data_IF_805250996916
#
_entry.id   IF_805250996916
#
_cell.length_a   1.000
_cell.length_b   1.000
_cell.length_c   1.000
_cell.angle_alpha   90.00
_cell.angle_beta   90.00
_cell.angle_gamma   90.00
#
_symmetry.space_group_name_H-M   'P 1'
#
loop_
_entity.id
_entity.type
_entity.pdbx_description
1 polymer ?
#
# COMPACT_ATOMS: atom_id res chain seq x y z
N UNK A 1 -10.17 56.00 -25.41
CA UNK A 1 -11.16 55.34 -24.65
C UNK A 1 -11.15 54.16 -24.51
N UNK A 2 -11.09 53.94 -23.23
CA UNK A 2 -10.38 52.43 -22.92
C UNK A 2 -11.87 51.80 -21.88
N UNK A 3 -11.80 50.50 -22.51
CA UNK A 3 -13.11 49.51 -22.06
C UNK A 3 -13.16 49.44 -20.78
N UNK A 4 -14.51 49.40 -20.29
CA UNK A 4 -14.44 49.75 -18.54
C UNK A 4 -14.29 48.16 -18.13
N UNK A 5 -13.16 47.78 -16.96
CA UNK A 5 -12.50 47.00 -16.85
C UNK A 5 -14.02 46.16 -15.58
N UNK A 6 -14.29 44.52 -15.85
CA UNK A 6 -14.74 44.49 -14.80
C UNK A 6 -14.61 44.15 -13.72
N UNK A 7 -15.41 44.20 -12.62
CA UNK A 7 -15.62 44.44 -10.81
C UNK A 7 -15.82 43.20 -10.24
N UNK A 8 -14.62 42.50 -9.81
CA UNK A 8 -14.60 41.23 -9.44
C UNK A 8 -14.93 41.80 -7.81
N UNK A 9 -16.72 41.80 -7.52
CA UNK A 9 -17.11 41.26 -6.32
C UNK A 9 -16.70 40.43 -5.09
N UNK A 10 -16.00 40.22 -4.15
CA UNK A 10 -15.35 39.18 -2.86
C UNK A 10 -16.60 38.36 -2.59
N UNK A 11 -17.05 37.36 -3.40
CA UNK A 11 -18.03 36.49 -2.68
C UNK A 11 -17.98 36.07 -1.49
N UNK A 12 -18.21 36.79 -0.68
CA UNK A 12 -17.89 35.89 0.53
C UNK A 12 -18.77 34.29 1.06
N UNK A 13 -17.91 33.34 0.87
CA UNK A 13 -18.57 32.30 1.15
C UNK A 13 -18.82 31.89 2.39
N UNK A 14 -19.86 30.76 2.60
CA UNK A 14 -20.13 30.70 3.92
C UNK A 14 -19.11 29.79 5.42
N UNK A 15 -19.22 30.19 5.63
CA UNK A 15 -18.20 29.85 7.15
C UNK A 15 -18.76 28.76 7.42
N UNK A 16 -17.99 27.58 7.25
CA UNK A 16 -18.50 26.37 7.69
C UNK A 16 -18.25 26.52 9.30
N UNK A 17 -19.29 26.49 9.95
CA UNK A 17 -19.22 26.23 11.58
C UNK A 17 -19.78 24.65 11.97
N UNK A 18 -18.41 23.54 12.27
CA UNK A 18 -18.50 22.63 12.53
C UNK A 18 -19.27 22.67 13.95
N UNK A 19 -20.90 22.35 14.13
CA UNK A 19 -21.65 21.64 15.75
C UNK A 19 -21.71 20.11 15.45
N UNK A 20 -20.20 19.49 16.45
CA UNK A 20 -19.94 18.23 16.03
C UNK A 20 -21.15 17.85 17.60
N UNK A 21 -22.29 17.39 16.86
CA UNK A 21 -23.05 16.39 17.63
C UNK A 21 -22.18 15.04 18.66
N UNK A 22 -22.02 15.64 19.30
CA UNK A 22 -21.34 14.38 20.45
C UNK A 22 -22.37 12.91 20.82
N UNK A 23 -22.59 11.89 19.71
CA UNK A 23 -23.34 11.25 20.57
C UNK A 23 -22.42 10.00 21.82
N UNK A 24 -23.01 9.90 23.04
CA UNK A 24 -22.57 9.69 23.81
C UNK A 24 -22.46 7.93 23.45
N UNK A 25 -21.64 7.34 23.21
CA UNK A 25 -21.55 5.78 23.02
C UNK A 25 -21.02 5.24 24.29
N UNK A 26 -22.03 4.30 25.29
CA UNK A 26 -21.90 3.55 25.88
C UNK A 26 -20.54 2.52 26.00
N UNK A 27 -19.92 2.45 26.95
CA UNK A 27 -18.52 1.40 26.86
C UNK A 27 -18.50 0.18 26.79
N UNK A 28 -18.32 0.08 25.68
CA UNK A 28 -18.02 -1.99 25.95
C UNK A 28 -17.84 -2.59 24.96
N UNK A 29 -17.30 -2.75 23.96
CA UNK A 29 -16.40 -4.32 22.97
C UNK A 29 -16.17 -3.77 21.64
N UNK A 30 -14.58 -4.09 21.77
CA UNK A 30 -14.05 -3.94 20.41
C UNK A 30 -15.24 -4.46 19.31
N UNK A 31 -15.58 -3.91 18.40
CA UNK A 31 -16.34 -4.72 17.26
C UNK A 31 -15.17 -5.31 16.65
N UNK A 32 -15.46 -6.88 16.87
CA UNK A 32 -13.96 -7.68 16.03
C UNK A 32 -15.00 -7.28 14.70
N UNK A 33 -14.27 -6.85 13.46
CA UNK A 33 -14.66 -6.73 12.53
C UNK A 33 -15.02 -8.16 11.99
N UNK A 34 -15.27 -8.17 10.64
CA UNK A 34 -15.78 -9.81 9.91
C UNK A 34 -14.03 -10.21 9.89
N UNK A 35 -13.80 -11.51 10.15
CA UNK A 35 -12.52 -12.19 9.87
C UNK A 35 -12.17 -11.49 8.52
N UNK A 36 -10.73 -10.64 9.30
CA UNK A 36 -10.05 -10.08 7.94
C UNK A 36 -9.04 -10.91 7.54
N UNK A 37 -9.31 -11.91 6.24
CA UNK A 37 -8.56 -12.51 6.16
C UNK A 37 -7.42 -12.02 5.17
N UNK A 38 -6.78 -11.08 5.66
CA UNK A 38 -5.85 -10.04 5.47
C UNK A 38 -4.45 -10.50 5.45
N UNK A 39 -4.04 -10.63 4.42
CA UNK A 39 -2.25 -10.83 4.99
C UNK A 39 -1.41 -9.83 4.37
N UNK A 40 -0.24 -9.74 4.99
CA UNK A 40 1.37 -9.04 4.38
C UNK A 40 2.07 -9.23 3.69
N UNK A 41 2.57 -8.62 2.99
CA UNK A 41 3.88 -9.07 2.18
C UNK A 41 4.64 -8.09 2.61
N UNK A 42 5.99 -8.73 2.53
CA UNK A 42 7.21 -7.97 3.33
C UNK A 42 8.34 -8.22 2.05
N UNK A 43 9.10 -7.00 2.05
CA UNK A 43 10.65 -7.46 0.87
C UNK A 43 12.01 -6.54 1.75
N UNK A 44 12.41 -7.82 2.32
CA UNK A 44 13.90 -7.73 2.44
C UNK A 44 15.17 -7.73 1.49
N UNK A 45 15.83 -6.89 1.28
CA UNK A 45 17.22 -6.74 0.78
C UNK A 45 18.52 -6.06 1.30
N UNK A 46 19.18 -6.58 0.74
CA UNK A 46 20.37 -6.48 1.67
C UNK A 46 21.32 -5.34 0.58
N UNK A 47 20.04 -4.30 0.46
CA UNK A 47 20.22 -3.08 -0.74
C UNK A 47 20.85 -1.76 -0.65
N UNK A 48 21.47 -1.55 0.59
CA UNK A 48 22.23 -0.33 1.40
C UNK A 48 23.56 0.24 0.41
N UNK A 49 23.29 -0.56 -0.46
CA UNK A 49 25.38 0.32 -1.43
C UNK A 49 24.88 -0.18 -2.75
N UNK A 50 23.76 -1.15 -3.31
CA UNK A 50 23.91 -1.50 -4.92
C UNK A 50 23.51 -0.92 -6.03
N UNK A 51 25.01 -0.27 -6.22
CA UNK A 51 24.75 0.57 -7.20
C UNK A 51 23.90 -0.40 -8.65
N UNK A 52 24.15 0.98 -9.68
CA UNK A 52 23.52 0.31 -10.97
C UNK A 52 24.41 -0.72 -11.48
N UNK A 53 24.45 -1.81 -12.21
CA UNK A 53 25.21 -3.16 -12.71
C UNK A 53 25.31 -3.86 -11.85
N UNK A 54 25.02 -3.56 -10.52
CA UNK A 54 25.40 -4.75 -9.56
C UNK A 54 24.60 -5.63 -9.40
N UNK A 55 24.12 -6.64 -8.43
CA UNK A 55 23.30 -7.61 -8.03
C UNK A 55 22.95 -7.43 -6.79
N UNK A 56 21.76 -7.77 -6.19
CA UNK A 56 21.17 -7.89 -5.41
C UNK A 56 20.22 -9.43 -5.29
N UNK A 57 20.73 -9.69 -3.35
CA UNK A 57 19.64 -10.77 -3.15
C UNK A 57 18.41 -10.25 -2.49
N UNK A 58 17.30 -10.69 -2.83
CA UNK A 58 15.51 -9.83 -2.28
C UNK A 58 15.03 -11.29 -1.66
N UNK A 59 15.09 -11.03 -0.59
CA UNK A 59 13.70 -12.36 0.48
C UNK A 59 12.58 -11.39 0.62
N UNK A 60 11.41 -12.14 -0.30
CA UNK A 60 10.08 -11.44 -0.31
C UNK A 60 9.87 -12.68 0.40
N UNK A 61 8.38 -11.89 1.71
CA UNK A 61 7.73 -13.04 2.67
C UNK A 61 6.44 -12.31 3.13
N UNK A 62 5.76 -13.24 3.18
CA UNK A 62 4.26 -12.86 3.35
C UNK A 62 3.66 -13.83 4.55
N UNK A 63 2.49 -13.30 5.52
CA UNK A 63 2.06 -13.92 6.32
C UNK A 63 1.22 -14.93 5.46
N UNK A 64 0.34 -14.86 4.33
CA UNK A 64 -0.56 -15.96 3.99
C UNK A 64 0.09 -17.90 4.33
N UNK A 65 -0.91 -17.78 5.07
CA UNK A 65 -0.62 -19.59 5.45
C UNK A 65 -0.63 -20.80 4.04
N UNK A 66 -1.17 -20.14 2.92
CA UNK A 66 -1.38 -21.14 1.87
C UNK A 66 -0.21 -21.27 1.08
N UNK A 67 0.87 -22.22 1.16
CA UNK A 67 1.90 -22.59 0.90
C UNK A 67 2.03 -22.66 -0.56
N UNK A 68 0.91 -23.15 -1.23
CA UNK A 68 0.67 -23.24 -2.43
C UNK A 68 0.17 -21.65 -3.51
N UNK A 69 -0.25 -20.79 -2.64
CA UNK A 69 -0.37 -19.11 -3.27
C UNK A 69 0.58 -18.95 -4.32
N UNK A 70 0.15 -19.06 -5.59
CA UNK A 70 0.82 -17.83 -6.71
C UNK A 70 1.66 -16.93 -6.07
N UNK A 71 2.98 -16.74 -6.05
CA UNK A 71 3.78 -15.41 -5.63
C UNK A 71 5.02 -15.52 -6.47
N UNK A 72 5.41 -13.81 -6.60
CA UNK A 72 6.44 -13.93 -7.57
C UNK A 72 7.22 -12.76 -7.41
N UNK A 73 7.86 -12.20 -8.59
CA UNK A 73 8.32 -10.50 -8.07
C UNK A 73 8.32 -10.41 -9.75
N UNK A 74 7.55 -8.83 -9.89
CA UNK A 74 7.68 -7.98 -10.99
C UNK A 74 8.61 -6.78 -11.06
N UNK A 75 8.97 -7.29 -12.13
CA UNK A 75 10.72 -6.49 -12.28
C UNK A 75 10.77 -6.51 -13.63
N UNK A 76 11.67 -5.55 -14.60
CA UNK A 76 12.47 -5.44 -15.89
C UNK A 76 13.35 -6.06 -15.58
N UNK A 77 14.31 -6.20 -14.47
CA UNK A 77 15.29 -7.18 -14.94
C UNK A 77 15.19 -8.39 -14.39
N UNK A 78 16.70 -8.80 -15.19
CA UNK A 78 17.11 -9.78 -15.33
C UNK A 78 17.15 -11.19 -13.53
N UNK A 79 16.55 -12.10 -13.51
CA UNK A 79 16.79 -12.78 -12.41
C UNK A 79 16.31 -14.17 -12.49
N UNK A 80 17.02 -14.54 -11.04
CA UNK A 80 17.15 -16.12 -10.73
C UNK A 80 16.53 -16.47 -9.39
N UNK A 81 15.89 -17.48 -9.48
CA UNK A 81 15.01 -17.78 -8.41
C UNK A 81 16.39 -19.11 -7.58
N UNK A 82 16.35 -18.43 -6.40
CA UNK A 82 17.59 -18.89 -5.33
C UNK A 82 16.88 -20.21 -4.45
N UNK A 83 15.91 -19.57 -3.80
CA UNK A 83 15.15 -20.56 -3.09
C UNK A 83 14.01 -20.20 -2.44
N UNK A 84 13.02 -20.76 -1.88
CA UNK A 84 11.46 -21.01 -1.37
C UNK A 84 11.31 -21.84 -0.32
N UNK A 85 9.99 -21.21 0.63
CA UNK A 85 9.90 -22.06 1.54
C UNK A 85 8.36 -21.51 1.65
N UNK A 86 7.72 -22.23 2.99
CA UNK A 86 6.19 -21.91 3.18
C UNK A 86 6.46 -20.09 3.60
N UNK A 87 5.34 -19.40 2.57
CA UNK A 87 5.15 -18.01 3.13
C UNK A 87 6.18 -17.19 2.74
N UNK A 88 7.32 -18.01 2.10
CA UNK A 88 8.23 -16.69 1.43
C UNK A 88 9.31 -17.40 0.25
N UNK A 89 10.26 -16.65 -0.84
CA UNK A 89 10.95 -16.77 -1.55
C UNK A 89 12.05 -15.94 -1.81
N UNK A 90 13.12 -16.16 -2.31
CA UNK A 90 14.40 -15.66 -2.16
C UNK A 90 14.67 -15.42 -3.86
N UNK A 91 15.07 -14.23 -4.75
CA UNK A 91 15.41 -14.32 -5.98
C UNK A 91 16.53 -13.50 -6.02
N UNK A 92 17.51 -14.02 -6.70
CA UNK A 92 18.22 -12.45 -6.95
C UNK A 92 18.31 -12.33 -8.38
N UNK A 93 19.16 -10.57 -7.94
CA UNK A 93 18.44 -10.02 -9.48
C UNK A 93 19.81 -9.46 -9.75
N UNK A 94 20.15 -9.16 -11.32
CA UNK A 94 21.49 -9.30 -12.03
C UNK A 94 21.25 -7.64 -12.63
N UNK A 95 22.13 -6.90 -13.12
CA UNK A 95 22.30 -5.85 -13.89
C UNK A 95 21.34 -4.91 -13.43
N UNK A 96 21.71 -4.89 -12.19
CA UNK A 96 20.62 -3.72 -11.37
C UNK A 96 20.40 -2.25 -12.67
N UNK A 97 19.96 -1.95 -13.05
CA UNK A 97 19.46 -0.49 -14.27
C UNK A 97 18.19 0.23 -13.94
N UNK A 98 17.42 -0.23 -12.82
CA UNK A 98 16.27 1.03 -12.24
C UNK A 98 16.31 0.56 -10.74
N UNK A 99 16.01 1.53 -10.48
CA UNK A 99 15.75 1.66 -8.71
C UNK A 99 15.04 0.38 -7.98
N UNK A 100 15.50 0.28 -6.87
CA UNK A 100 15.01 -0.67 -6.04
C UNK A 100 13.05 -0.71 -6.07
N UNK A 101 13.22 0.60 -6.09
CA UNK A 101 11.61 1.23 -5.56
C UNK A 101 10.42 0.35 -6.65
N UNK A 102 10.78 0.44 -8.20
CA UNK A 102 10.29 -0.52 -9.05
C UNK A 102 9.96 -1.54 -8.90
N UNK A 103 10.36 -2.58 -7.84
CA UNK A 103 10.23 -4.29 -8.02
C UNK A 103 9.40 -4.35 -6.91
N UNK A 104 8.42 -5.09 -7.44
CA UNK A 104 7.31 -5.29 -6.51
C UNK A 104 7.12 -6.86 -6.37
N UNK A 105 7.36 -7.14 -4.98
CA UNK A 105 6.99 -9.20 -4.65
C UNK A 105 5.49 -8.74 -4.73
N UNK A 106 5.14 -10.16 -5.16
CA UNK A 106 3.28 -10.43 -4.66
C UNK A 106 3.50 -11.53 -4.16
N UNK A 107 1.69 -11.74 -3.36
CA UNK A 107 1.20 -13.34 -3.17
C UNK A 107 -0.06 -12.93 -3.38
N UNK A 108 -0.80 -14.18 -3.80
CA UNK A 108 -2.13 -14.42 -4.33
C UNK A 108 -2.54 -15.46 -2.69
N UNK A 109 -3.27 -14.78 -2.29
CA UNK A 109 -3.71 -15.62 -0.99
C UNK A 109 -5.23 -15.18 -1.22
N UNK A 110 -6.32 -16.42 -0.92
CA UNK A 110 -7.76 -16.72 -0.97
C UNK A 110 -8.07 -15.84 -2.54
N UNK A 111 -7.80 -15.81 -3.26
CA UNK A 111 -7.77 -14.55 -4.46
C UNK A 111 -7.67 -12.97 -4.18
N UNK A 112 -6.94 -13.27 -3.35
CA UNK A 112 -6.54 -11.66 -3.44
C UNK A 112 -5.03 -11.47 -3.37
N UNK A 113 -4.70 -10.44 -4.35
CA UNK A 113 -3.18 -10.12 -4.63
C UNK A 113 -2.86 -8.88 -3.73
N UNK A 114 -1.84 -8.99 -2.86
CA UNK A 114 -1.26 -7.71 -2.41
C UNK A 114 0.61 -7.78 -2.43
N UNK A 115 1.07 -6.35 -2.62
CA UNK A 115 2.11 -5.96 -2.87
C UNK A 115 2.28 -5.41 -1.15
N UNK A 116 3.75 -5.23 -0.80
CA UNK A 116 4.41 -4.56 0.31
C UNK A 116 4.22 -3.04 0.35
N UNK A 117 3.36 -3.08 2.00
CA UNK A 117 2.54 -1.60 2.57
C UNK A 117 1.60 -1.81 1.57
N UNK A 118 0.93 -2.71 0.86
CA UNK A 118 -0.52 -2.31 0.77
C UNK A 118 -1.45 -2.31 1.98
N UNK A 119 -2.21 -1.08 2.52
CA UNK A 119 -3.38 -1.76 3.24
C UNK A 119 -4.49 -2.46 2.65
N UNK A 120 -4.87 -2.48 3.64
CA UNK A 120 -6.04 -4.01 3.61
C UNK A 120 -7.10 -3.13 3.31
N UNK A 121 -7.94 -3.62 2.02
CA UNK A 121 -9.33 -3.21 1.10
C UNK A 121 -10.60 -2.57 2.11
N UNK A 122 -10.35 -3.48 3.34
CA UNK A 122 -11.54 -3.70 4.77
C UNK A 122 -11.30 -2.36 5.63
N UNK A 123 -10.05 -1.80 5.55
CA UNK A 123 -9.39 -0.71 6.62
C UNK A 123 -9.77 0.31 5.81
N UNK A 124 -9.75 0.77 4.40
CA UNK A 124 -9.95 1.76 3.84
C UNK A 124 -11.38 2.48 3.61
N UNK A 125 -12.56 0.91 3.72
CA UNK A 125 -13.66 1.27 3.70
C UNK A 125 -14.23 2.00 5.17
N UNK A 126 -13.76 1.54 6.15
CA UNK A 126 -13.56 2.89 7.78
C UNK A 126 -12.97 4.00 7.40
N UNK A 127 -12.00 4.38 6.48
CA UNK A 127 -11.31 5.79 6.54
C UNK A 127 -11.97 6.13 5.41
N UNK A 128 -13.16 5.91 4.90
CA UNK A 128 -13.93 6.92 3.81
C UNK A 128 -15.27 7.67 4.37
N UNK A 129 -15.33 6.89 5.87
CA UNK A 129 -16.49 7.91 6.83
C UNK A 129 -15.48 9.13 7.51
N UNK A 130 -14.20 9.64 7.28
CA UNK A 130 -13.65 10.49 8.12
C UNK A 130 -12.93 11.20 6.68
N UNK A 131 -13.93 11.07 5.18
CA UNK A 131 -13.84 12.08 3.96
C UNK A 131 -15.14 13.37 4.19
N UNK A 132 -15.27 13.97 5.67
CA UNK A 132 -16.18 14.96 5.82
C UNK A 132 -15.99 15.62 7.20
N UNK A 133 -14.77 16.34 7.11
CA UNK A 133 -14.61 17.13 8.48
C UNK A 133 -13.82 18.94 8.18
N UNK A 134 -14.49 19.88 7.34
CA UNK A 134 -14.25 20.99 7.20
C UNK A 134 -13.21 21.59 6.20
#
# INVERSE_FOLDING_TARGET
MTPPQPTFTPTLLPTSSCASQLIPHPLGRPILGPPTHSFEVKVEGTSSEVGYGGTVLLNCSSSCTNETAPRGLETSLSKEWVAQGPGWFSIRLYNITEPLSDIFCFFSCSGERKVPGQPDPAEELGRGHSACHL
#
